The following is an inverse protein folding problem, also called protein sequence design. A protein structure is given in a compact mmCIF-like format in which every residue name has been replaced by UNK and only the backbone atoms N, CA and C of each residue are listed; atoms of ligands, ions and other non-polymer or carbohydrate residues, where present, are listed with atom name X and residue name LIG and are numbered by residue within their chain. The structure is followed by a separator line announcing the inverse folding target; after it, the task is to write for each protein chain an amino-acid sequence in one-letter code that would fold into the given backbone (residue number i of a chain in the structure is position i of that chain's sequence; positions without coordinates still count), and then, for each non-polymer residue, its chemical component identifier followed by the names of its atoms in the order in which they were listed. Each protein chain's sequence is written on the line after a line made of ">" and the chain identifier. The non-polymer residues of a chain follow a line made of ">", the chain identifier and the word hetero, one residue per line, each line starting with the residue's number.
data_IF_965526075780
#
_entry.id   IF_965526075780
#
_cell.length_a   1.000
_cell.length_b   1.000
_cell.length_c   1.000
_cell.angle_alpha   90.00
_cell.angle_beta   90.00
_cell.angle_gamma   90.00
#
_symmetry.space_group_name_H-M   'P 1'
#
loop_
_entity.id
_entity.type
_entity.pdbx_description
1 polymer ?
#
# COMPACT_ATOMS: atom_id res chain seq x y z
N UNK A 1 -10.98 13.27 3.28
CA UNK A 1 -9.78 13.80 4.45
C UNK A 1 -10.57 14.18 5.73
N UNK A 2 -10.74 13.97 6.92
CA UNK A 2 -11.38 13.90 7.99
C UNK A 2 -10.38 13.68 9.33
N UNK A 3 -9.24 12.94 9.08
CA UNK A 3 -8.37 12.55 10.12
C UNK A 3 -7.33 13.99 10.26
N UNK A 4 -7.48 14.39 11.37
CA UNK A 4 -6.05 15.82 11.31
C UNK A 4 -5.01 14.96 10.79
N UNK A 5 -4.44 13.90 10.53
CA UNK A 5 -3.00 13.40 9.90
C UNK A 5 -3.06 13.34 8.39
N UNK A 6 -4.55 13.25 8.36
CA UNK A 6 -4.42 13.06 6.64
C UNK A 6 -4.37 14.17 5.81
N UNK A 7 -2.89 14.54 5.35
CA UNK A 7 -2.86 15.99 4.79
C UNK A 7 -1.77 15.77 4.23
N UNK A 8 -1.58 17.16 3.23
CA UNK A 8 -0.70 17.24 2.41
C UNK A 8 -0.16 18.42 2.78
N UNK A 9 1.13 18.59 3.09
CA UNK A 9 1.56 20.06 3.76
C UNK A 9 2.95 20.32 3.20
N UNK A 10 3.70 21.33 2.79
CA UNK A 10 4.65 21.84 1.81
C UNK A 10 5.20 20.74 0.86
N UNK A 11 4.12 20.38 -0.15
CA UNK A 11 4.61 19.60 -1.07
C UNK A 11 4.79 17.90 -0.45
N UNK A 12 4.67 17.53 0.51
CA UNK A 12 4.89 16.41 1.21
C UNK A 12 3.90 15.23 2.09
N UNK A 13 3.75 14.33 1.48
CA UNK A 13 2.81 13.25 2.48
C UNK A 13 1.33 12.91 1.59
N UNK A 14 1.83 12.89 0.12
CA UNK A 14 1.34 12.10 -1.06
C UNK A 14 1.15 10.80 -0.76
N UNK A 15 -0.01 10.82 -1.45
CA UNK A 15 -0.45 9.04 -1.30
C UNK A 15 0.78 7.64 -2.53
N UNK A 16 1.19 8.66 -3.51
CA UNK A 16 2.23 8.17 -4.10
C UNK A 16 3.71 8.08 -4.20
N UNK A 17 3.76 9.39 -3.23
CA UNK A 17 5.23 8.93 -2.68
C UNK A 17 5.46 7.91 -1.95
N UNK A 18 4.45 7.04 -1.00
CA UNK A 18 4.34 6.14 0.11
C UNK A 18 4.05 4.66 -0.86
N UNK A 19 3.33 4.89 -1.86
CA UNK A 19 3.11 3.74 -3.00
C UNK A 19 4.70 3.33 -3.44
N UNK A 20 5.20 4.23 -3.95
CA UNK A 20 6.62 3.76 -4.96
C UNK A 20 7.67 3.63 -4.12
N UNK A 21 7.46 3.94 -2.36
CA UNK A 21 8.64 3.91 -1.37
C UNK A 21 8.27 2.37 -0.97
N UNK A 22 7.17 1.75 -1.13
CA UNK A 22 6.59 0.86 -0.77
C UNK A 22 7.50 -0.40 -1.23
N UNK A 23 6.93 -0.22 -3.23
CA UNK A 23 7.10 -0.82 -4.23
C UNK A 23 8.79 -0.86 -4.17
N UNK A 24 9.17 -0.02 -4.32
CA UNK A 24 10.90 0.12 -4.51
C UNK A 24 11.51 -0.99 -3.32
N UNK A 25 11.02 -1.34 -2.05
CA UNK A 25 11.47 -2.55 -1.26
C UNK A 25 10.70 -3.52 -1.35
N UNK A 26 9.91 -3.97 -2.79
CA UNK A 26 9.11 -5.12 -3.48
C UNK A 26 7.56 -5.45 -2.62
N UNK A 27 7.31 -4.52 -1.71
CA UNK A 27 6.07 -4.53 -0.94
C UNK A 27 4.78 -4.93 -2.19
N UNK A 28 4.01 -5.72 -2.13
CA UNK A 28 2.76 -5.80 -3.05
C UNK A 28 1.75 -4.74 -2.54
N UNK A 29 1.43 -3.74 -3.10
CA UNK A 29 0.45 -2.52 -3.03
C UNK A 29 -0.68 -2.82 -3.93
N UNK A 30 -1.75 -2.47 -3.03
CA UNK A 30 -3.33 -2.81 -3.32
C UNK A 30 -3.44 -1.66 -4.11
N UNK A 31 -3.74 -1.48 -5.84
CA UNK A 31 -4.41 0.11 -6.28
C UNK A 31 -5.71 0.06 -5.65
N UNK A 32 -6.59 -1.25 -5.35
CA UNK A 32 -8.18 -1.29 -5.10
C UNK A 32 -7.98 -1.89 -3.15
N UNK A 33 -8.65 -0.96 -2.39
CA UNK A 33 -8.78 -2.13 -1.25
C UNK A 33 -10.36 -2.71 -1.07
N UNK A 34 -10.70 -3.25 -2.15
CA UNK A 34 -11.39 -4.00 -2.58
C UNK A 34 -10.38 -5.56 -3.00
N UNK A 35 -9.03 -5.62 -3.67
CA UNK A 35 -8.65 -6.56 -3.79
C UNK A 35 -7.39 -6.56 -2.76
N UNK A 36 -7.24 -6.42 -1.41
CA UNK A 36 -6.46 -6.54 -0.41
C UNK A 36 -6.44 -7.77 0.20
N UNK A 37 -7.81 -8.81 0.12
CA UNK A 37 -7.71 -10.24 0.59
C UNK A 37 -7.05 -11.08 -0.46
N UNK A 38 -7.35 -10.65 -1.78
CA UNK A 38 -6.92 -11.35 -2.79
C UNK A 38 -5.42 -11.60 -3.39
N UNK A 39 -4.70 -10.16 -3.14
CA UNK A 39 -3.36 -10.34 -3.09
C UNK A 39 -3.03 -10.72 -2.04
N UNK A 40 -3.13 -10.45 -0.99
CA UNK A 40 -2.69 -11.41 0.47
C UNK A 40 -2.70 -12.47 0.28
N UNK A 41 -3.79 -13.54 -0.02
CA UNK A 41 -3.83 -14.83 -0.33
C UNK A 41 -2.97 -15.08 -1.71
N UNK A 42 -2.28 -14.62 -2.17
CA UNK A 42 -1.29 -14.80 -3.05
C UNK A 42 -0.43 -14.65 -2.52
N UNK A 43 0.02 -13.81 -2.20
CA UNK A 43 1.64 -13.55 -1.20
C UNK A 43 1.83 -14.23 -0.50
N UNK A 44 0.63 -14.86 0.51
CA UNK A 44 0.97 -15.96 1.33
C UNK A 44 1.30 -17.54 0.81
N UNK A 45 0.45 -17.95 -0.40
CA UNK A 45 0.71 -19.05 -1.33
C UNK A 45 2.18 -18.55 -2.10
N UNK A 46 2.40 -17.78 -2.35
CA UNK A 46 3.97 -17.63 -3.13
C UNK A 46 4.90 -17.99 -1.93
N UNK A 47 4.60 -17.52 -0.88
CA UNK A 47 5.50 -17.48 0.52
C UNK A 47 5.69 -19.17 1.02
N UNK A 48 4.53 -19.98 0.77
CA UNK A 48 4.37 -21.26 1.28
C UNK A 48 3.78 -21.46 2.64
N UNK A 49 3.53 -20.04 3.11
CA UNK A 49 2.20 -19.84 4.42
C UNK A 49 1.22 -20.58 4.52
N UNK A 50 0.35 -20.53 3.41
CA UNK A 50 -0.51 -21.25 3.34
C UNK A 50 -1.15 -22.53 2.17
#
# INVERSE_FOLDING_TARGET
>A
MGHAGAIIAGGKGGAEDKIRALEDVNVVVSKSPAQLGVLMQNAMKENGLI
#
